data_IF_185228547844
#
_entry.id   IF_185228547844
#
_cell.length_a   1.000
_cell.length_b   1.000
_cell.length_c   1.000
_cell.angle_alpha   90.00
_cell.angle_beta   90.00
_cell.angle_gamma   90.00
#
_symmetry.space_group_name_H-M   'P 1'
#
loop_
_entity.id
_entity.type
_entity.pdbx_description
1 polymer ?
#
# COMPACT_ATOMS: atom_id res chain seq x y z
N UNK A 1 -11.26 21.77 -3.86
CA UNK A 1 -11.26 20.55 -2.96
C UNK A 1 -9.52 20.07 -2.65
N UNK A 2 -9.57 19.18 -1.84
CA UNK A 2 -8.43 17.70 -1.70
C UNK A 2 -9.09 16.64 -3.07
N UNK A 3 -7.68 16.13 -3.45
CA UNK A 3 -7.94 15.09 -4.18
C UNK A 3 -7.72 13.69 -3.28
N UNK A 4 -8.33 12.75 -2.87
CA UNK A 4 -7.58 11.77 -1.61
C UNK A 4 -7.70 10.31 -2.68
N UNK A 5 -6.47 9.83 -2.23
CA UNK A 5 -5.89 8.49 -2.18
C UNK A 5 -6.49 7.66 -1.30
N UNK A 6 -7.46 6.62 -1.57
CA UNK A 6 -8.18 5.68 -0.52
C UNK A 6 -6.83 4.36 -0.07
N UNK A 7 -6.75 3.92 1.02
CA UNK A 7 -6.14 2.59 1.73
C UNK A 7 -6.99 1.54 2.45
N UNK A 8 -8.24 1.42 1.73
CA UNK A 8 -9.59 0.83 2.13
C UNK A 8 -9.43 -0.99 2.65
N UNK A 9 -7.84 -1.72 2.02
CA UNK A 9 -7.63 -2.72 1.69
C UNK A 9 -7.62 -3.63 3.41
N UNK A 10 -7.96 -4.88 3.12
CA UNK A 10 -8.02 -5.62 4.13
C UNK A 10 -7.38 -5.98 5.40
N UNK A 11 -5.97 -5.36 4.93
CA UNK A 11 -5.14 -5.32 6.00
C UNK A 11 -4.28 -3.97 5.51
N UNK A 12 -3.96 -2.66 6.87
CA UNK A 12 -3.72 -1.85 6.49
C UNK A 12 -2.66 -1.40 7.94
N UNK A 13 -2.08 -2.19 8.52
CA UNK A 13 -1.02 -2.23 9.31
C UNK A 13 -1.50 -1.03 10.20
N UNK A 14 -2.64 -0.75 10.88
CA UNK A 14 -3.24 0.12 11.81
C UNK A 14 -2.22 0.68 12.97
N UNK A 15 -1.19 0.08 13.41
CA UNK A 15 -0.66 0.28 14.82
C UNK A 15 -1.12 -0.16 15.45
N UNK A 16 -2.74 -0.78 15.43
CA UNK A 16 -3.22 -1.56 16.69
C UNK A 16 -3.10 -2.97 16.53
N UNK A 17 -3.97 -3.34 17.51
CA UNK A 17 -3.21 -4.76 17.96
C UNK A 17 -3.92 -5.62 16.58
N UNK A 18 -3.01 -6.60 16.29
CA UNK A 18 -3.29 -7.30 14.94
C UNK A 18 -3.44 -6.69 13.59
N UNK A 19 -2.54 -5.61 12.95
CA UNK A 19 -2.31 -4.50 12.18
C UNK A 19 -3.92 -4.15 11.88
N UNK A 20 -5.21 -4.46 12.68
CA UNK A 20 -6.13 -3.83 12.05
C UNK A 20 -7.31 -4.88 11.95
N UNK A 21 -6.76 -6.03 11.40
CA UNK A 21 -7.71 -7.03 11.37
C UNK A 21 -8.76 -7.73 12.67
N UNK A 22 -9.61 -7.90 12.75
CA UNK A 22 -10.29 -8.70 13.49
C UNK A 22 -9.66 -9.71 14.34
N UNK A 23 -9.66 -9.29 15.86
CA UNK A 23 -9.17 -10.71 16.76
C UNK A 23 -9.45 -12.04 16.45
N UNK A 24 -11.33 -11.91 16.63
CA UNK A 24 -12.06 -12.98 16.20
C UNK A 24 -11.55 -13.98 15.19
N UNK A 25 -11.10 -13.34 13.72
CA UNK A 25 -11.02 -14.26 12.81
C UNK A 25 -9.81 -15.26 13.41
N UNK A 26 -9.31 -14.96 14.47
CA UNK A 26 -8.17 -16.39 15.11
C UNK A 26 -9.22 -17.58 15.66
N UNK A 27 -10.83 -16.92 16.02
CA UNK A 27 -11.41 -18.27 16.36
C UNK A 27 -11.34 -19.75 15.52
N UNK A 28 -11.47 -18.97 13.97
CA UNK A 28 -11.43 -20.45 13.02
C UNK A 28 -10.04 -20.58 12.21
N UNK A 29 -9.61 -21.68 12.13
CA UNK A 29 -8.21 -22.08 11.61
C UNK A 29 -8.63 -22.13 10.18
N UNK A 30 -7.89 -20.73 9.89
CA UNK A 30 -7.98 -20.24 8.39
C UNK A 30 -5.96 -19.54 8.45
N UNK A 31 -5.80 -19.75 6.97
CA UNK A 31 -4.59 -18.64 6.81
C UNK A 31 -4.57 -17.47 6.37
N UNK A 32 -4.41 -16.42 7.23
CA UNK A 32 -4.91 -14.78 7.22
C UNK A 32 -4.05 -14.18 5.79
N UNK A 33 -4.35 -13.39 5.58
CA UNK A 33 -3.53 -12.67 3.91
C UNK A 33 -3.52 -13.42 3.32
N UNK A 34 -3.70 -14.67 2.49
CA UNK A 34 -3.81 -15.39 1.55
C UNK A 34 -5.25 -16.25 0.85
N UNK A 35 -5.13 -16.92 -0.02
CA UNK A 35 -6.10 -17.61 -1.02
C UNK A 35 -7.07 -19.27 0.18
N UNK A 36 -6.73 -18.62 1.40
CA UNK A 36 -7.33 -19.74 2.06
C UNK A 36 -8.70 -19.25 2.06
N UNK A 37 -10.07 -19.94 1.65
CA UNK A 37 -11.12 -19.72 1.09
C UNK A 37 -11.93 -19.00 2.29
N UNK A 38 -11.71 -19.39 3.35
CA UNK A 38 -12.74 -18.86 5.15
C UNK A 38 -11.63 -17.65 4.41
N UNK A 39 -11.03 -17.15 4.84
CA UNK A 39 -10.20 -15.71 4.46
C UNK A 39 -10.78 -14.39 3.38
N UNK A 40 -10.84 -15.20 2.28
CA UNK A 40 -11.51 -14.71 1.41
C UNK A 40 -13.01 -14.21 1.32
N UNK A 41 -13.55 -15.49 2.37
CA UNK A 41 -14.59 -15.26 2.40
C UNK A 41 -15.31 -14.06 3.24
N UNK A 42 -14.14 -13.89 4.37
CA UNK A 42 -14.37 -12.50 5.68
C UNK A 42 -13.82 -11.36 4.43
N UNK A 43 -13.07 -11.32 3.44
CA UNK A 43 -12.55 -10.40 2.89
C UNK A 43 -13.58 -9.68 1.78
N UNK A 44 -14.61 -10.76 1.53
CA UNK A 44 -15.68 -10.06 0.21
C UNK A 44 -17.13 -10.04 1.59
N UNK A 45 -17.19 -10.57 2.31
CA UNK A 45 -17.97 -9.77 3.68
C UNK A 45 -17.67 -8.36 3.78
N UNK A 46 -16.14 -8.17 4.18
CA UNK A 46 -15.74 -6.90 4.48
C UNK A 46 -16.19 -5.89 3.29
N UNK A 47 -15.68 -6.10 2.21
CA UNK A 47 -15.69 -5.30 0.93
C UNK A 47 -17.21 -4.77 0.52
N UNK A 48 -18.29 -6.23 0.68
CA UNK A 48 -19.69 -5.94 0.07
C UNK A 48 -20.17 -4.92 0.76
N UNK A 49 -19.78 -4.40 2.31
CA UNK A 49 -19.85 -3.41 2.41
C UNK A 49 -19.17 -1.93 2.40
N UNK A 50 -18.20 -2.38 2.11
CA UNK A 50 -17.08 -1.11 2.23
C UNK A 50 -17.37 -0.27 1.20
N UNK A 51 -16.69 -1.05 0.27
CA UNK A 51 -16.90 -0.62 -1.44
C UNK A 51 -17.96 -0.15 -2.07
N UNK A 52 -19.18 -0.27 -1.66
CA UNK A 52 -20.00 0.43 -2.21
C UNK A 52 -20.50 2.11 -1.66
N UNK A 53 -20.06 2.24 -0.45
CA UNK A 53 -20.19 3.16 0.08
C UNK A 53 -18.74 4.34 -0.41
N UNK A 54 -18.09 3.84 -1.14
CA UNK A 54 -16.77 4.43 -1.98
C UNK A 54 -16.75 4.55 -3.17
N UNK A 55 -17.73 3.56 -3.71
CA UNK A 55 -17.80 4.01 -5.08
C UNK A 55 -18.13 5.35 -5.56
N UNK A 56 -19.39 6.11 -5.11
CA UNK A 56 -19.79 7.24 -5.23
C UNK A 56 -18.94 8.51 -5.13
N UNK A 57 -17.43 8.41 -4.36
CA UNK A 57 -16.88 9.01 -4.04
C UNK A 57 -15.54 9.16 -5.10
N UNK A 58 -15.47 8.33 -5.86
CA UNK A 58 -14.18 8.02 -6.89
C UNK A 58 -14.38 9.45 -7.83
N UNK A 59 -13.53 9.83 -8.43
CA UNK A 59 -13.25 10.56 -9.39
C UNK A 59 -13.75 10.80 -10.78
N UNK A 60 -13.97 9.00 -11.10
CA UNK A 60 -14.79 9.05 -12.00
C UNK A 60 -16.48 9.19 -11.97
N UNK A 61 -17.05 9.16 -10.84
CA UNK A 61 -18.51 9.97 -10.50
C UNK A 61 -18.43 10.96 -9.65
N UNK A 62 -17.66 11.73 -10.26
CA UNK A 62 -17.23 13.43 -9.84
C UNK A 62 -17.21 13.25 -8.33
N UNK A 63 -16.47 12.41 -7.33
CA UNK A 63 -15.53 12.77 -6.14
C UNK A 63 -14.21 12.67 -6.22
N UNK A 64 -13.87 12.92 -4.88
CA UNK A 64 -12.40 13.34 -4.88
C UNK A 64 -11.25 12.51 -4.79
N UNK A 65 -12.08 10.79 -5.06
CA UNK A 65 -11.27 9.80 -4.56
C UNK A 65 -10.21 9.70 -5.96
N UNK A 66 -9.13 9.65 -6.38
CA UNK A 66 -7.81 9.48 -7.00
C UNK A 66 -7.16 7.74 -7.41
N UNK A 67 -7.22 7.58 -6.50
CA UNK A 67 -6.57 6.40 -6.35
C UNK A 67 -6.80 5.27 -5.32
N UNK A 68 -6.54 4.07 -5.11
CA UNK A 68 -7.00 3.06 -4.15
C UNK A 68 -6.24 1.78 -3.82
N UNK A 69 -5.76 1.68 -2.92
CA UNK A 69 -4.48 1.09 -2.73
C UNK A 69 -5.54 -0.56 -2.43
N UNK A 70 -4.36 -1.56 -3.01
CA UNK A 70 -4.61 -3.03 -3.06
C UNK A 70 -3.63 -3.69 -2.29
N UNK A 71 -3.89 -4.18 -0.96
CA UNK A 71 -3.37 -4.38 0.43
C UNK A 71 -2.01 -4.19 1.10
N UNK A 72 -1.44 -4.22 1.63
CA UNK A 72 -0.31 -3.16 2.84
C UNK A 72 0.53 -3.81 2.62
N UNK A 73 1.62 -3.25 1.95
CA UNK A 73 3.20 -4.04 2.50
C UNK A 73 3.46 -5.66 2.14
N UNK A 74 2.79 -5.91 1.82
CA UNK A 74 2.50 -7.63 1.30
C UNK A 74 3.57 -8.34 0.87
N UNK A 75 4.24 -7.71 0.47
CA UNK A 75 5.84 -8.28 0.32
C UNK A 75 6.63 -8.49 0.93
N UNK A 76 6.60 -7.75 2.38
CA UNK A 76 7.08 -7.96 3.75
C UNK A 76 6.80 -9.14 4.90
N UNK A 77 5.13 -9.61 4.32
CA UNK A 77 4.54 -10.67 4.57
C UNK A 77 4.39 -12.01 4.04
N UNK A 78 4.24 -11.96 2.72
CA UNK A 78 4.16 -12.80 1.57
C UNK A 78 4.40 -12.40 -0.03
N UNK A 79 4.37 -13.74 -0.25
CA UNK A 79 4.51 -13.33 -2.00
C UNK A 79 3.64 -14.29 -2.81
N UNK A 80 2.71 -14.32 -2.28
CA UNK A 80 1.20 -15.27 -3.05
C UNK A 80 0.37 -14.27 -3.67
N UNK A 81 0.69 -14.09 -5.23
CA UNK A 81 0.50 -13.01 -5.65
C UNK A 81 -1.02 -13.46 -6.31
N UNK A 82 -1.61 -14.69 -6.32
CA UNK A 82 -2.81 -14.85 -6.43
C UNK A 82 -3.75 -14.47 -5.48
N UNK A 83 -3.32 -14.03 -3.93
CA UNK A 83 -3.92 -13.20 -2.94
C UNK A 83 -3.96 -11.95 -3.10
N UNK A 84 -3.17 -11.11 -3.84
CA UNK A 84 -3.12 -10.09 -4.28
C UNK A 84 -4.25 -9.83 -5.37
N UNK A 85 -4.23 -10.69 -6.25
CA UNK A 85 -4.97 -10.51 -7.52
C UNK A 85 -6.37 -11.05 -7.34
N UNK A 86 -7.00 -11.44 -6.19
CA UNK A 86 -8.21 -11.93 -6.04
C UNK A 86 -8.69 -10.85 -5.16
N UNK A 87 -8.08 -10.48 -4.29
CA UNK A 87 -7.98 -8.77 -3.39
C UNK A 87 -8.88 -7.77 -4.61
N UNK A 88 -7.68 -7.63 -5.55
CA UNK A 88 -7.63 -6.97 -6.49
C UNK A 88 -9.32 -7.32 -7.09
N UNK A 89 -9.43 -8.15 -8.00
CA UNK A 89 -10.56 -8.40 -8.60
C UNK A 89 -11.65 -8.49 -7.79
N UNK A 90 -11.97 -8.23 -6.35
CA UNK A 90 -13.13 -7.95 -5.62
C UNK A 90 -13.47 -6.53 -5.42
N UNK A 91 -11.96 -5.71 -5.43
CA UNK A 91 -12.12 -4.44 -5.84
C UNK A 91 -13.35 -3.63 -7.19
N UNK A 92 -12.48 -4.41 -8.11
CA UNK A 92 -13.30 -4.04 -9.38
C UNK A 92 -14.82 -4.77 -9.42
N UNK A 93 -14.73 -6.22 -8.60
CA UNK A 93 -15.98 -6.76 -8.66
C UNK A 93 -17.46 -5.46 -8.13
N UNK A 94 -16.67 -5.18 -6.72
CA UNK A 94 -17.60 -3.91 -6.12
C UNK A 94 -17.71 -2.43 -6.45
N UNK A 95 -16.91 -2.58 -7.94
CA UNK A 95 -17.22 -0.98 -8.64
C UNK A 95 -16.29 0.08 -8.54
N UNK A 96 -14.98 -1.02 -8.01
CA UNK A 96 -13.81 0.60 -7.92
C UNK A 96 -13.42 0.39 -9.55
N UNK A 97 -13.24 1.78 -10.04
CA UNK A 97 -12.91 1.98 -11.06
C UNK A 97 -11.52 3.24 -11.59
N UNK A 98 -11.14 3.73 -10.56
CA UNK A 98 -9.64 4.12 -10.06
C UNK A 98 -8.90 3.83 -10.36
N UNK A 99 -7.76 3.93 -10.97
CA UNK A 99 -6.41 3.46 -10.46
C UNK A 99 -5.79 2.68 -9.22
N UNK A 100 -5.58 1.33 -9.45
CA UNK A 100 -5.18 0.61 -8.39
C UNK A 100 -3.63 0.61 -8.04
N UNK A 101 -3.29 0.71 -6.74
CA UNK A 101 -1.71 0.65 -6.87
C UNK A 101 -1.60 -0.92 -5.30
N UNK A 102 -0.34 -1.14 -5.77
CA UNK A 102 0.01 -1.47 -4.24
C UNK A 102 0.94 -0.69 -3.75
N UNK A 103 2.06 -1.28 -2.47
CA UNK A 103 2.84 -0.05 -1.55
C UNK A 103 3.45 -1.01 -0.83
N UNK A 104 4.65 -0.96 -1.16
CA UNK A 104 5.66 -1.78 -0.21
C UNK A 104 6.69 -1.41 0.02
N UNK A 105 7.92 -1.54 1.01
CA UNK A 105 9.10 -1.22 1.46
C UNK A 105 10.02 -1.06 -0.30
N UNK A 106 10.55 -0.26 -0.62
CA UNK A 106 11.81 0.09 -1.61
C UNK A 106 12.85 -0.70 -1.72
N UNK A 107 12.48 -1.99 -1.40
CA UNK A 107 13.66 -3.29 -1.83
C UNK A 107 13.24 -4.40 -3.01
N UNK A 108 14.16 -4.71 -3.59
CA UNK A 108 13.93 -5.60 -4.60
C UNK A 108 12.91 -6.78 -4.80
N UNK A 109 13.22 -7.52 -3.46
CA UNK A 109 12.54 -8.71 -3.21
C UNK A 109 11.34 -8.32 -2.03
N UNK A 110 11.26 -7.29 -1.69
CA UNK A 110 9.97 -6.65 -1.12
C UNK A 110 8.68 -6.56 -2.42
N UNK A 111 9.51 -5.71 -2.94
CA UNK A 111 8.65 -5.16 -4.40
C UNK A 111 8.47 -6.50 -5.35
N UNK A 112 9.27 -7.76 -5.67
CA UNK A 112 8.83 -8.70 -6.50
C UNK A 112 7.52 -9.47 -5.35
N UNK A 113 7.76 -9.10 -5.02
CA UNK A 113 7.19 -10.36 -3.72
C UNK A 113 5.28 -9.45 -3.33
N UNK A 114 5.61 -8.47 -3.43
CA UNK A 114 4.47 -7.42 -2.56
C UNK A 114 3.63 -6.67 -4.04
N UNK A 115 4.17 -6.77 -5.12
CA UNK A 115 3.21 -5.84 -6.32
C UNK A 115 2.88 -6.42 -7.30
N UNK A 116 1.56 -5.63 -7.70
CA UNK A 116 1.04 -6.62 -9.55
C UNK A 116 2.05 -6.02 -10.39
N UNK A 117 3.10 -5.77 -10.85
CA UNK A 117 3.24 -4.88 -11.27
C UNK A 117 2.92 -5.46 -13.23
N UNK A 118 2.98 -6.73 -13.23
CA UNK A 118 2.53 -8.08 -13.97
C UNK A 118 1.11 -7.48 -14.75
N UNK A 119 0.43 -7.18 -14.07
CA UNK A 119 -1.03 -6.86 -13.84
C UNK A 119 -1.34 -6.03 -14.25
N UNK A 120 -0.71 -4.88 -14.60
CA UNK A 120 -0.43 -3.10 -14.81
C UNK A 120 -0.91 -2.53 -13.10
N UNK A 121 -0.51 -3.10 -12.40
CA UNK A 121 -1.03 -2.57 -10.98
C UNK A 121 0.04 -1.20 -10.80
N UNK A 122 -0.16 -0.11 -10.61
CA UNK A 122 0.77 0.97 -10.02
C UNK A 122 1.46 0.10 -8.79
N UNK A 123 2.75 0.74 -8.97
CA UNK A 123 3.93 0.35 -7.70
C UNK A 123 4.07 1.78 -7.04
N UNK A 124 3.78 1.57 -6.20
CA UNK A 124 4.68 2.47 -5.13
C UNK A 124 5.79 2.40 -3.92
N UNK A 125 6.17 2.80 -3.39
CA UNK A 125 6.91 2.59 -2.45
C UNK A 125 6.74 3.56 -1.06
N UNK A 126 7.21 3.02 -0.06
CA UNK A 126 6.72 2.89 1.58
C UNK A 126 8.67 3.44 2.23
N UNK A 127 8.60 4.67 2.35
CA UNK A 127 9.99 5.22 2.91
C UNK A 127 10.65 6.11 3.73
N UNK A 128 11.25 6.67 4.56
CA UNK A 128 11.35 7.64 4.94
C UNK A 128 12.99 8.44 5.35
N UNK A 129 13.57 7.90 4.85
CA UNK A 129 15.49 8.14 4.16
C UNK A 129 15.65 7.60 3.14
N UNK A 130 16.80 7.82 2.98
CA UNK A 130 17.83 7.15 1.53
C UNK A 130 16.80 8.03 0.45
N UNK A 131 15.95 8.94 0.22
CA UNK A 131 15.26 9.02 -0.64
C UNK A 131 15.62 8.69 -2.33
N UNK A 132 16.84 8.91 -2.44
CA UNK A 132 17.87 8.75 -3.65
C UNK A 132 17.84 7.31 -4.29
N UNK A 133 18.32 6.67 -3.02
CA UNK A 133 18.30 5.33 -3.23
C UNK A 133 17.13 4.59 -3.49
N UNK A 134 16.14 4.78 -2.98
CA UNK A 134 14.83 3.85 -2.62
C UNK A 134 14.41 4.59 -3.96
N UNK A 135 14.16 6.08 -4.50
CA UNK A 135 13.75 5.97 -6.07
C UNK A 135 14.78 5.19 -6.89
N UNK A 136 16.07 5.39 -6.90
CA UNK A 136 16.85 4.55 -8.03
C UNK A 136 16.49 2.86 -8.03
N UNK A 137 15.81 2.28 -7.01
CA UNK A 137 15.61 0.45 -6.61
C UNK A 137 14.48 0.44 -7.38
N UNK A 138 13.20 1.46 -6.76
CA UNK A 138 12.26 1.58 -7.64
C UNK A 138 12.04 1.44 -9.20
N UNK A 139 13.08 2.84 -9.66
CA UNK A 139 12.88 3.10 -10.89
C UNK A 139 14.01 1.56 -11.72
N UNK A 140 14.46 1.36 -11.20
CA UNK A 140 15.05 -0.11 -12.00
C UNK A 140 14.44 -1.29 -11.71
N UNK A 141 13.64 -1.22 -10.74
CA UNK A 141 12.31 -2.69 -10.47
C UNK A 141 11.89 -2.32 -11.57
N UNK A 142 11.24 -1.02 -11.58
CA UNK A 142 9.86 -0.99 -12.85
C UNK A 142 10.46 -0.68 -14.59
N UNK A 143 11.67 -0.81 -14.18
CA UNK A 143 12.79 -0.73 -15.65
C UNK A 143 12.54 -2.36 -16.12
N UNK A 144 13.00 -3.17 -15.24
CA UNK A 144 12.95 -4.30 -15.28
C UNK A 144 12.20 -5.52 -15.77
N UNK A 145 10.40 -4.51 -15.83
CA UNK A 145 9.36 -5.15 -16.21
C UNK A 145 8.59 -4.05 -17.08
N UNK A 146 9.77 -3.46 -18.14
CA UNK A 146 9.12 -2.69 -19.07
C UNK A 146 8.51 -1.42 -19.03
N UNK A 147 8.18 -1.02 -17.45
CA UNK A 147 7.13 0.03 -16.95
C UNK A 147 8.55 1.11 -16.60
N UNK A 148 7.82 2.76 -17.26
CA UNK A 148 8.33 3.74 -17.04
C UNK A 148 7.15 5.14 -16.01
N UNK A 149 7.15 4.18 -15.00
CA UNK A 149 6.07 4.91 -14.06
C UNK A 149 6.43 5.71 -13.15
N UNK A 150 5.99 6.78 -12.80
CA UNK A 150 6.74 8.17 -11.80
C UNK A 150 6.53 7.69 -10.62
N UNK A 151 7.78 8.19 -10.08
CA UNK A 151 7.95 7.27 -8.39
C UNK A 151 7.00 7.87 -7.55
N UNK A 152 5.98 7.26 -6.71
CA UNK A 152 5.29 7.48 -5.66
C UNK A 152 5.72 6.69 -4.69
N UNK A 153 6.17 8.20 -2.89
CA UNK A 153 6.22 7.47 -2.07
C UNK A 153 4.69 7.67 -1.00
N UNK A 154 4.04 6.46 -0.84
CA UNK A 154 2.58 6.41 -0.42
C UNK A 154 2.96 6.46 1.28
N UNK A 155 3.87 6.04 2.28
CA UNK A 155 4.61 6.53 3.41
C UNK A 155 5.56 7.23 3.49
N UNK A 156 5.77 8.01 3.50
CA UNK A 156 7.02 9.28 3.94
C UNK A 156 7.26 8.83 5.73
N UNK A 157 7.76 8.53 6.32
CA UNK A 157 8.37 8.24 7.43
C UNK A 157 8.97 9.34 7.79
N UNK A 158 8.71 10.45 8.79
CA UNK A 158 9.07 11.42 9.05
C UNK A 158 9.63 11.26 10.12
N UNK A 159 9.58 10.32 11.22
CA UNK A 159 10.19 9.24 11.95
C UNK A 159 10.14 8.20 12.59
N UNK A 160 10.00 7.65 13.63
CA UNK A 160 9.61 6.10 14.07
C UNK A 160 8.96 6.62 15.75
N UNK A 161 8.50 5.18 16.09
CA UNK A 161 7.42 5.35 16.76
C UNK A 161 8.30 5.51 18.32
N UNK A 162 7.85 6.02 19.22
CA UNK A 162 8.45 5.82 20.71
C UNK A 162 7.35 5.42 21.15
N UNK A 163 8.26 3.86 21.99
CA UNK A 163 7.76 3.08 22.70
C UNK A 163 7.69 3.47 24.48
N UNK A 164 6.66 2.88 24.74
CA UNK A 164 7.09 2.68 26.53
C UNK A 164 7.94 2.32 27.31
N UNK A 165 9.36 2.92 28.08
CA UNK A 165 10.38 2.61 28.45
C UNK A 165 11.24 2.90 27.70
N UNK A 166 11.51 3.26 26.57
CA UNK A 166 12.51 3.59 25.76
C UNK A 166 12.60 5.22 25.73
N UNK A 167 14.09 5.53 24.89
CA UNK A 167 13.97 6.89 25.00
C UNK A 167 13.15 7.58 23.96
N UNK A 168 12.97 8.95 23.72
CA UNK A 168 11.90 9.17 22.60
C UNK A 168 12.94 9.58 21.68
N UNK A 169 12.87 8.92 20.53
CA UNK A 169 13.27 9.06 18.97
C UNK A 169 12.71 10.54 18.90
N UNK A 170 14.02 10.98 18.12
CA UNK A 170 13.98 12.09 17.56
C UNK A 170 14.58 12.64 16.54
N UNK A 171 14.13 12.65 15.19
CA UNK A 171 14.49 13.02 13.90
C UNK A 171 14.90 14.34 14.10
N UNK A 172 16.32 15.01 13.14
CA UNK A 172 16.45 16.34 13.10
C UNK A 172 15.88 16.61 11.60
N UNK A 173 15.40 17.66 11.83
CA UNK A 173 15.01 18.72 11.29
C UNK A 173 15.56 18.97 9.80
N UNK A 174 16.32 19.50 9.65
CA UNK A 174 17.27 19.35 8.59
C UNK A 174 17.20 18.06 7.44
N UNK A 175 17.90 17.39 8.08
CA UNK A 175 18.07 15.77 7.72
C UNK A 175 16.88 15.43 7.01
N UNK A 176 15.63 15.23 7.78
CA UNK A 176 13.78 15.64 7.09
C UNK A 176 13.86 16.18 6.27
N UNK A 177 14.36 17.57 5.86
CA UNK A 177 14.10 18.67 4.90
C UNK A 177 14.93 18.36 3.79
N UNK A 178 16.27 17.58 3.82
CA UNK A 178 17.44 17.21 2.91
C UNK A 178 16.42 15.95 2.19
N UNK A 179 16.12 15.70 2.67
CA UNK A 179 15.41 14.00 1.91
C UNK A 179 14.40 14.21 1.26
N UNK A 180 13.54 15.28 2.07
CA UNK A 180 11.75 15.95 1.09
C UNK A 180 13.10 16.52 -0.48
N UNK A 181 13.82 17.25 -0.36
CA UNK A 181 14.53 17.88 -1.59
C UNK A 181 15.26 16.45 -2.28
N UNK A 182 15.94 15.45 -1.70
CA UNK A 182 15.99 14.56 -3.03
C UNK A 182 14.92 13.70 -3.19
N UNK A 183 13.57 13.81 -2.19
CA UNK A 183 12.56 12.96 -3.83
C UNK A 183 12.28 13.77 -3.99
N UNK A 184 11.95 15.13 -4.42
CA UNK A 184 11.78 16.08 -5.28
C UNK A 184 12.86 16.00 -6.60
N UNK A 185 13.95 15.85 -5.88
CA UNK A 185 15.00 16.39 -7.32
C UNK A 185 15.11 14.89 -8.31
N UNK A 186 14.24 13.61 -7.27
CA UNK A 186 14.07 12.22 -8.54
C UNK A 186 13.04 12.79 -9.46
N UNK A 187 12.51 13.46 -8.63
CA UNK A 187 10.67 13.89 -9.62
C UNK A 187 9.51 12.83 -8.63
N UNK A 188 9.79 12.93 -7.84
CA UNK A 188 8.58 11.53 -7.11
C UNK A 188 7.44 13.06 -7.40
N UNK A 189 6.14 11.97 -6.90
CA UNK A 189 4.82 12.76 -7.74
C UNK A 189 4.33 13.27 -5.90
N UNK A 190 4.77 12.82 -4.98
CA UNK A 190 4.19 12.81 -3.69
C UNK A 190 5.58 12.70 -2.84
#
# INVERSE_FOLDING_TARGET
>A
GLMVILRPSVYICAEWEFGGLPAWLLNEPMRLRSTDPRFMAKVRNYFQVLLPKLVPLQITHGGPVIMMQVENEYGSYGMEKAYLRQTKELMEEYGIDVPLFTSDGAWEEVLDAGTLIEDDVFVTGNFGSRSKENAAVMKEFMAKHGKNWPIMCMEYWDGWFNRWGEPIIKRDGQDLANEVKEMLAVGSLN
#
